data_IF_898122572186
#
_entry.id   IF_898122572186
#
_cell.length_a   1.000
_cell.length_b   1.000
_cell.length_c   1.000
_cell.angle_alpha   90.00
_cell.angle_beta   90.00
_cell.angle_gamma   90.00
#
_symmetry.space_group_name_H-M   'P 1'
#
loop_
_entity.id
_entity.type
_entity.pdbx_description
1 polymer ?
#
# COMPACT_ATOMS: atom_id res chain seq x y z
N UNK A 1 -0.22 21.60 -4.62
CA UNK A 1 -1.70 21.52 -5.15
C UNK A 1 -3.11 21.00 -4.07
N UNK A 2 -2.68 19.93 -4.04
CA UNK A 2 -4.08 19.47 -3.51
C UNK A 2 -3.71 19.24 -2.23
N UNK A 3 -2.79 19.72 -1.34
CA UNK A 3 -2.84 20.13 0.38
C UNK A 3 -2.53 21.31 1.04
N UNK A 4 -2.92 22.35 -0.78
CA UNK A 4 -2.80 23.73 -0.16
C UNK A 4 -3.81 23.88 -0.34
N UNK A 5 -5.69 22.87 -0.89
CA UNK A 5 -6.53 23.38 -1.13
C UNK A 5 -7.30 23.32 -0.04
N UNK A 6 -8.13 23.99 0.73
CA UNK A 6 -8.84 23.49 1.99
C UNK A 6 -10.22 23.20 1.24
N UNK A 7 -10.42 22.94 0.05
CA UNK A 7 -11.90 21.73 -0.55
C UNK A 7 -11.64 20.69 -0.54
N UNK A 8 -10.49 20.19 -0.71
CA UNK A 8 -9.63 18.54 -0.68
C UNK A 8 -9.57 17.66 0.76
N UNK A 9 -10.54 16.52 0.48
CA UNK A 9 -9.68 15.67 1.95
C UNK A 9 -8.81 15.22 1.57
N UNK A 10 -7.42 14.88 1.84
CA UNK A 10 -6.50 14.26 1.07
C UNK A 10 -6.10 13.05 1.92
N UNK A 11 -6.10 11.86 1.23
CA UNK A 11 -5.77 10.73 1.98
C UNK A 11 -4.00 10.45 0.98
N UNK A 12 -3.15 9.84 2.32
CA UNK A 12 -2.21 8.67 1.59
C UNK A 12 -2.34 7.55 2.29
N UNK A 13 -1.89 7.11 1.35
CA UNK A 13 -1.06 5.67 1.96
C UNK A 13 -0.20 5.57 0.94
N UNK A 14 0.80 4.13 2.17
CA UNK A 14 2.11 3.91 1.83
C UNK A 14 2.68 2.73 1.25
N UNK A 15 2.93 2.38 0.44
CA UNK A 15 3.01 1.00 -0.21
C UNK A 15 3.86 0.17 0.76
N UNK A 16 4.17 -1.36 0.94
CA UNK A 16 4.68 -2.00 1.91
C UNK A 16 6.45 -1.67 2.16
N UNK A 17 6.93 -1.56 1.09
CA UNK A 17 8.82 -1.45 0.98
C UNK A 17 8.46 -0.37 1.30
N UNK A 18 7.96 0.75 1.56
CA UNK A 18 8.24 2.36 1.86
C UNK A 18 9.01 2.10 3.26
N UNK A 19 8.65 1.41 4.42
CA UNK A 19 8.50 1.35 5.71
C UNK A 19 9.63 0.95 6.06
N UNK A 20 10.30 0.17 5.14
CA UNK A 20 12.00 -0.51 5.32
C UNK A 20 12.76 -0.25 4.61
N UNK A 21 12.60 0.94 3.69
CA UNK A 21 13.87 1.53 2.95
C UNK A 21 13.57 2.95 2.97
N UNK A 22 12.75 3.83 3.68
CA UNK A 22 12.82 5.37 3.76
C UNK A 22 13.86 5.92 5.01
N UNK A 23 14.07 4.93 5.78
CA UNK A 23 14.79 5.74 6.71
C UNK A 23 16.50 5.38 6.46
N UNK A 24 16.77 4.88 5.23
CA UNK A 24 18.33 4.75 4.63
C UNK A 24 18.47 6.70 4.11
N UNK A 25 17.30 7.11 3.93
CA UNK A 25 17.92 8.53 3.37
C UNK A 25 17.81 10.07 4.88
N UNK A 26 17.42 8.64 6.10
CA UNK A 26 18.01 9.57 7.27
C UNK A 26 18.73 9.55 7.65
N UNK A 27 19.35 8.28 7.43
CA UNK A 27 21.10 7.83 7.84
C UNK A 27 20.21 6.85 9.00
N UNK A 28 19.51 6.26 9.35
CA UNK A 28 19.23 5.38 10.03
C UNK A 28 19.72 3.58 9.59
N UNK A 29 20.63 3.53 8.15
CA UNK A 29 21.17 2.44 8.35
C UNK A 29 19.81 1.81 7.43
N UNK A 30 20.20 0.51 6.77
CA UNK A 30 19.66 0.15 5.63
C UNK A 30 18.64 -0.94 6.69
N UNK A 31 17.58 -1.48 6.05
CA UNK A 31 16.15 -1.98 6.45
C UNK A 31 15.57 -1.81 7.63
N UNK A 32 15.81 -0.62 8.33
CA UNK A 32 15.11 -0.44 9.53
C UNK A 32 13.71 -0.06 9.48
N UNK A 33 12.96 -0.96 10.21
CA UNK A 33 11.34 -0.49 10.41
C UNK A 33 11.25 0.72 10.56
N UNK A 34 10.27 1.80 10.10
CA UNK A 34 10.65 3.34 10.47
C UNK A 34 8.83 3.21 9.98
N UNK A 35 7.84 2.27 10.33
CA UNK A 35 6.43 2.50 10.03
C UNK A 35 5.91 3.36 10.93
N UNK A 36 5.94 3.58 12.34
CA UNK A 36 5.32 4.61 13.31
C UNK A 36 5.97 5.63 13.05
N UNK A 37 7.12 5.96 12.53
CA UNK A 37 7.82 7.24 12.00
C UNK A 37 7.27 8.28 10.85
N UNK A 38 7.27 7.28 9.60
CA UNK A 38 6.29 7.48 8.82
C UNK A 38 5.13 8.14 8.45
N UNK A 39 3.72 7.35 9.77
CA UNK A 39 2.74 7.69 9.65
C UNK A 39 2.60 9.24 10.99
N UNK A 40 3.48 9.47 11.62
CA UNK A 40 4.02 10.47 12.15
C UNK A 40 4.05 11.54 11.22
N UNK A 41 5.28 11.45 10.59
CA UNK A 41 5.60 12.67 9.52
C UNK A 41 4.22 12.66 8.41
N UNK A 42 3.52 11.65 7.54
CA UNK A 42 2.75 12.21 7.12
C UNK A 42 1.76 12.94 7.55
N UNK A 43 1.06 12.49 8.39
CA UNK A 43 -0.06 13.62 9.31
C UNK A 43 0.81 14.62 9.94
N UNK A 44 2.17 15.63 10.00
CA UNK A 44 2.74 16.35 10.28
C UNK A 44 2.43 17.26 8.93
N UNK A 45 2.76 16.66 7.82
CA UNK A 45 2.98 17.14 6.42
C UNK A 45 1.71 17.31 6.29
N UNK A 46 0.60 17.49 7.10
CA UNK A 46 -0.99 18.04 6.36
C UNK A 46 -1.91 16.66 6.16
N UNK A 47 -1.44 15.50 5.52
CA UNK A 47 -2.52 14.68 5.20
C UNK A 47 -3.99 14.61 6.48
N UNK A 48 -5.07 14.33 5.93
CA UNK A 48 -6.13 14.44 6.46
C UNK A 48 -6.62 12.97 7.05
N UNK A 49 -5.90 12.10 6.41
CA UNK A 49 -5.61 10.57 6.52
C UNK A 49 -4.83 9.89 6.58
N UNK A 50 -4.39 9.02 6.86
CA UNK A 50 -3.03 8.14 6.65
C UNK A 50 -3.37 6.79 6.89
N UNK A 51 -3.54 6.17 5.99
CA UNK A 51 -4.09 4.90 5.38
C UNK A 51 -2.63 3.84 4.96
N UNK A 52 -2.44 2.89 4.56
CA UNK A 52 -1.48 1.51 4.06
C UNK A 52 -2.09 1.31 3.16
N UNK A 53 -1.16 0.54 2.35
CA UNK A 53 -1.55 0.09 1.31
C UNK A 53 -1.86 -1.40 1.30
N UNK A 54 -1.15 -2.03 2.24
CA UNK A 54 -1.38 -3.12 3.24
C UNK A 54 -2.70 -3.78 3.08
N UNK A 55 -3.38 -2.73 3.54
CA UNK A 55 -4.82 -3.16 3.35
C UNK A 55 -5.61 -3.43 2.28
N UNK A 56 -5.30 -2.38 0.93
CA UNK A 56 -5.80 -2.64 -0.11
C UNK A 56 -5.45 -3.96 -0.85
N UNK A 57 -4.04 -4.65 -0.22
CA UNK A 57 -3.09 -5.95 -0.49
C UNK A 57 -4.27 -7.24 -0.21
N UNK A 58 -4.69 -6.89 1.45
CA UNK A 58 -5.69 -7.66 1.80
C UNK A 58 -6.76 -8.02 0.88
N UNK A 59 -7.20 -6.82 0.61
CA UNK A 59 -8.69 -7.22 -0.60
C UNK A 59 -8.02 -7.51 -1.70
N UNK A 60 -6.77 -6.79 -2.28
CA UNK A 60 -6.68 -8.16 -3.65
C UNK A 60 -6.57 -9.51 -3.39
N UNK A 61 -5.96 -9.91 -1.99
CA UNK A 61 -5.82 -11.66 -2.02
C UNK A 61 -7.55 -11.57 -1.79
N UNK A 62 -8.35 -11.31 -1.44
CA UNK A 62 -9.68 -11.60 -0.99
C UNK A 62 -10.47 -11.60 -2.63
N UNK A 63 -9.95 -11.04 -3.67
CA UNK A 63 -10.97 -11.51 -4.60
C UNK A 63 -10.14 -12.14 -5.47
N UNK A 64 -8.62 -12.09 -5.65
CA UNK A 64 -7.45 -12.71 -6.41
C UNK A 64 -7.97 -14.50 -6.13
N UNK A 65 -7.91 -14.57 -5.16
CA UNK A 65 -7.96 -15.86 -4.09
C UNK A 65 -9.31 -16.49 -4.48
N UNK A 66 -10.34 -15.78 -4.27
CA UNK A 66 -11.76 -15.78 -5.00
C UNK A 66 -11.52 -16.42 -6.20
N UNK A 67 -11.26 -15.49 -7.28
CA UNK A 67 -10.55 -15.96 -8.94
C UNK A 67 -10.01 -17.38 -8.80
N UNK A 68 -8.74 -17.42 -8.40
CA UNK A 68 -8.63 -18.45 -8.39
C UNK A 68 -8.70 -19.96 -7.86
N UNK A 69 -9.97 -19.82 -7.07
CA UNK A 69 -10.90 -20.83 -6.31
C UNK A 69 -12.05 -21.75 -7.79
N UNK A 70 -12.20 -20.22 -8.15
CA UNK A 70 -13.32 -20.69 -9.22
C UNK A 70 -12.93 -21.43 -10.71
N UNK A 71 -11.75 -20.39 -10.72
CA UNK A 71 -10.76 -21.22 -12.17
C UNK A 71 -10.31 -22.79 -11.54
N UNK A 72 -10.22 -22.89 -10.20
CA UNK A 72 -10.01 -24.61 -10.23
C UNK A 72 -11.43 -25.57 -10.31
N UNK A 73 -12.29 -24.52 -9.70
CA UNK A 73 -13.74 -25.07 -9.92
C UNK A 73 -14.16 -25.77 -11.29
N UNK A 74 -13.72 -24.51 -11.75
CA UNK A 74 -14.39 -24.60 -13.60
C UNK A 74 -13.49 -25.28 -14.52
N UNK A 75 -12.25 -26.12 -13.78
CA UNK A 75 -11.12 -26.33 -14.78
C UNK A 75 -10.40 -25.67 -16.00
N UNK A 76 -10.45 -24.48 -15.30
CA UNK A 76 -10.05 -23.31 -15.97
C UNK A 76 -10.29 -21.99 -16.36
N UNK A 77 -9.91 -21.03 -16.98
CA UNK A 77 -8.40 -20.93 -17.95
C UNK A 77 -7.24 -20.98 -16.84
N UNK A 78 -6.33 -21.60 -17.64
CA UNK A 78 -5.04 -21.59 -16.44
C UNK A 78 -4.22 -21.11 -17.68
N UNK A 79 -2.63 -20.75 -17.66
CA UNK A 79 -2.58 -20.04 -16.02
C UNK A 79 -3.22 -19.16 -15.27
N UNK A 80 -3.38 -18.68 -14.27
CA UNK A 80 -3.75 -17.43 -13.72
C UNK A 80 -2.20 -16.71 -13.14
N UNK A 81 -2.63 -15.40 -13.82
CA UNK A 81 -0.81 -14.55 -14.05
C UNK A 81 -1.49 -13.63 -12.61
N UNK A 82 -0.78 -13.22 -11.63
CA UNK A 82 -0.86 -11.91 -10.81
C UNK A 82 -0.73 -10.70 -12.03
N UNK A 83 -1.85 -9.91 -11.29
CA UNK A 83 -1.99 -8.40 -12.35
C UNK A 83 -1.33 -6.83 -11.45
N UNK A 84 -0.84 -7.32 -9.90
CA UNK A 84 -0.45 -6.23 -9.37
C UNK A 84 0.73 -5.24 -9.42
N UNK A 85 1.61 -6.17 -10.72
CA UNK A 85 2.54 -5.14 -11.53
C UNK A 85 2.44 -4.72 -12.29
N UNK A 86 2.27 -2.98 -13.17
CA UNK A 86 2.25 -2.11 -13.76
C UNK A 86 3.05 -2.62 -15.05
#
# INVERSE_FOLDING_TARGET
>A
EALEDPNKHVIVAMAPAVRTSMGELFKMGYGVDVTGKLYSSLRQLGFDKVFDINFGADMTIMEEATEFIERINNNGPFPMFTSCCP
#
